data_IF_997455383304
#
_entry.id   IF_997455383304
#
_cell.length_a   1.000
_cell.length_b   1.000
_cell.length_c   1.000
_cell.angle_alpha   90.00
_cell.angle_beta   90.00
_cell.angle_gamma   90.00
#
_symmetry.space_group_name_H-M   'P 1'
#
loop_
_entity.id
_entity.type
_entity.pdbx_description
1 polymer ?
#
# COMPACT_ATOMS: atom_id res chain seq x y z
N UNK A 1 -28.57 -4.30 -28.16
CA UNK A 1 -29.20 -5.36 -27.93
C UNK A 1 -28.59 -5.87 -26.31
N UNK A 2 -30.00 -5.99 -25.40
CA UNK A 2 -29.99 -6.99 -24.77
C UNK A 2 -29.76 -8.48 -24.88
N UNK A 3 -28.59 -9.23 -24.48
CA UNK A 3 -28.51 -10.69 -24.68
C UNK A 3 -28.59 -11.66 -23.22
N UNK A 4 -29.58 -12.27 -23.61
CA UNK A 4 -30.53 -12.63 -22.66
C UNK A 4 -29.51 -14.23 -22.04
N UNK A 5 -29.10 -14.86 -20.24
CA UNK A 5 -28.51 -15.99 -20.18
C UNK A 5 -28.50 -17.17 -20.66
N UNK A 6 -29.45 -17.44 -21.73
CA UNK A 6 -29.88 -18.74 -22.11
C UNK A 6 -29.36 -18.99 -22.98
N UNK A 7 -29.04 -18.32 -23.77
CA UNK A 7 -28.31 -18.58 -24.83
C UNK A 7 -26.28 -18.81 -24.72
N UNK A 8 -26.46 -18.39 -23.23
CA UNK A 8 -24.63 -18.68 -22.81
C UNK A 8 -24.63 -20.38 -23.19
N UNK A 9 -23.53 -21.35 -23.86
CA UNK A 9 -22.79 -22.87 -24.18
C UNK A 9 -21.43 -22.44 -23.39
N UNK A 10 -21.51 -23.76 -22.72
CA UNK A 10 -20.34 -23.93 -21.79
C UNK A 10 -19.28 -24.67 -23.19
N UNK A 11 -17.78 -23.78 -23.23
CA UNK A 11 -16.70 -24.59 -23.70
C UNK A 11 -16.44 -25.79 -23.35
N UNK A 12 -16.01 -26.78 -24.18
CA UNK A 12 -16.20 -28.30 -23.63
C UNK A 12 -14.59 -28.77 -23.26
N UNK A 13 -13.36 -27.62 -23.51
CA UNK A 13 -12.28 -27.76 -23.09
C UNK A 13 -11.50 -26.79 -21.74
N UNK A 14 -12.46 -25.74 -21.42
CA UNK A 14 -12.13 -24.73 -20.54
C UNK A 14 -13.43 -24.51 -19.18
N UNK A 15 -14.41 -25.42 -19.52
CA UNK A 15 -15.80 -24.96 -18.86
C UNK A 15 -16.24 -23.73 -18.75
N UNK A 16 -15.89 -22.57 -19.19
CA UNK A 16 -16.11 -21.11 -19.56
C UNK A 16 -17.21 -21.10 -20.61
N UNK A 17 -18.56 -20.55 -20.06
CA UNK A 17 -19.89 -20.09 -20.23
C UNK A 17 -19.73 -18.91 -21.87
N UNK A 18 -19.77 -18.82 -22.81
CA UNK A 18 -20.24 -18.47 -24.09
C UNK A 18 -21.17 -18.32 -25.11
N UNK A 19 -21.44 -17.10 -25.52
CA UNK A 19 -22.33 -16.46 -26.70
C UNK A 19 -21.93 -17.47 -27.78
N UNK A 20 -23.16 -18.26 -28.55
CA UNK A 20 -22.81 -18.89 -29.82
C UNK A 20 -21.42 -18.49 -30.68
N UNK A 21 -21.79 -17.51 -31.10
CA UNK A 21 -20.76 -16.22 -31.75
C UNK A 21 -19.50 -16.30 -31.29
N UNK A 22 -19.11 -16.18 -29.97
CA UNK A 22 -17.96 -16.14 -29.16
C UNK A 22 -17.40 -17.05 -29.41
N UNK A 23 -18.13 -18.72 -29.26
CA UNK A 23 -17.72 -19.89 -28.97
C UNK A 23 -16.97 -20.58 -29.85
N UNK A 24 -17.42 -20.01 -30.79
CA UNK A 24 -17.20 -20.04 -32.40
C UNK A 24 -15.45 -19.98 -32.79
N UNK A 25 -15.11 -18.59 -31.90
CA UNK A 25 -13.61 -18.17 -32.13
C UNK A 25 -13.00 -18.39 -31.05
N UNK A 26 -13.70 -18.64 -29.76
CA UNK A 26 -12.91 -19.35 -28.66
C UNK A 26 -12.35 -20.54 -28.74
N UNK A 27 -13.47 -22.07 -29.30
CA UNK A 27 -13.01 -23.16 -29.39
C UNK A 27 -11.56 -23.35 -29.97
N UNK A 28 -11.08 -22.91 -30.92
CA UNK A 28 -9.48 -23.56 -31.52
C UNK A 28 -8.81 -22.67 -30.58
N UNK A 29 -8.72 -21.19 -29.80
CA UNK A 29 -7.87 -20.85 -29.37
C UNK A 29 -7.47 -21.30 -28.12
N UNK A 30 -8.90 -21.86 -27.06
CA UNK A 30 -8.78 -22.64 -26.26
C UNK A 30 -8.13 -23.63 -26.60
N UNK A 31 -8.43 -24.90 -27.06
CA UNK A 31 -7.40 -26.02 -27.85
C UNK A 31 -6.07 -25.67 -28.32
N UNK A 32 -5.65 -24.52 -28.69
CA UNK A 32 -4.33 -24.44 -28.82
C UNK A 32 -3.40 -23.74 -28.01
N UNK A 33 -4.29 -23.44 -26.83
CA UNK A 33 -3.74 -22.64 -25.29
C UNK A 33 -3.38 -24.14 -24.58
N UNK A 34 -3.70 -25.04 -24.40
CA UNK A 34 -4.25 -26.11 -23.70
C UNK A 34 -3.27 -26.90 -24.35
N UNK A 35 -2.62 -27.45 -25.64
CA UNK A 35 -1.51 -28.06 -26.26
C UNK A 35 0.04 -27.36 -26.22
N UNK A 36 -0.01 -26.10 -26.68
CA UNK A 36 1.02 -25.49 -26.43
C UNK A 36 0.89 -24.74 -24.70
N UNK A 37 1.45 -24.96 -23.95
CA UNK A 37 1.63 -24.41 -22.67
C UNK A 37 2.69 -23.54 -22.99
N UNK A 38 2.64 -22.55 -22.75
CA UNK A 38 3.42 -21.22 -23.40
C UNK A 38 4.75 -21.48 -21.75
N UNK A 39 5.97 -21.68 -22.26
CA UNK A 39 7.06 -21.12 -21.10
C UNK A 39 6.76 -20.27 -20.30
N UNK A 40 6.78 -20.64 -18.72
CA UNK A 40 7.22 -19.69 -18.28
C UNK A 40 8.02 -18.34 -18.78
N UNK A 41 8.05 -17.27 -18.52
CA UNK A 41 8.79 -16.42 -19.47
C UNK A 41 9.58 -15.48 -18.03
N UNK A 42 10.88 -15.87 -18.38
CA UNK A 42 11.59 -15.86 -16.83
C UNK A 42 12.29 -14.47 -17.21
N UNK A 43 11.86 -13.26 -17.02
CA UNK A 43 12.24 -11.95 -16.69
C UNK A 43 13.62 -11.62 -16.75
N UNK A 44 14.61 -12.70 -15.74
CA UNK A 44 15.93 -12.70 -15.59
C UNK A 44 16.67 -13.51 -16.54
N UNK A 45 16.21 -14.57 -17.55
CA UNK A 45 16.99 -15.06 -18.26
C UNK A 45 17.01 -14.20 -19.85
N UNK A 46 15.66 -13.19 -20.14
CA UNK A 46 15.33 -12.56 -21.14
C UNK A 46 16.14 -10.95 -20.95
N UNK A 47 16.68 -10.42 -19.74
CA UNK A 47 17.61 -9.66 -19.58
C UNK A 47 18.99 -10.15 -19.54
N UNK A 48 19.34 -10.92 -18.71
CA UNK A 48 20.72 -11.56 -19.61
C UNK A 48 20.90 -11.90 -21.57
N UNK A 49 19.75 -12.40 -21.80
CA UNK A 49 20.23 -12.40 -23.79
C UNK A 49 20.52 -11.35 -24.13
N UNK A 50 21.93 -11.21 -24.59
CA UNK A 50 22.07 -9.97 -25.03
C UNK A 50 23.38 -9.00 -24.26
N UNK A 51 23.56 -9.59 -23.08
CA UNK A 51 24.58 -9.00 -22.06
C UNK A 51 25.64 -9.74 -21.80
N UNK A 52 26.77 -9.33 -21.36
CA UNK A 52 27.59 -11.14 -21.18
C UNK A 52 27.77 -10.47 -19.20
N UNK A 53 26.52 -10.57 -19.18
CA UNK A 53 26.31 -10.43 -17.93
C UNK A 53 26.27 -11.85 -16.92
N UNK A 54 27.33 -12.61 -16.20
CA UNK A 54 26.89 -14.22 -16.05
C UNK A 54 25.77 -13.98 -15.53
N UNK A 55 25.14 -15.15 -15.75
CA UNK A 55 23.44 -15.60 -14.89
C UNK A 55 23.71 -15.56 -14.03
N UNK A 56 23.05 -14.60 -12.83
CA UNK A 56 22.42 -14.48 -11.95
C UNK A 56 22.11 -15.58 -11.05
N UNK A 57 22.75 -16.37 -10.09
CA UNK A 57 22.60 -17.01 -9.46
C UNK A 57 21.35 -16.55 -9.19
N UNK A 58 20.20 -18.67 -9.15
CA UNK A 58 18.83 -18.85 -8.74
C UNK A 58 18.98 -18.06 -7.48
N UNK A 59 17.64 -16.86 -7.21
CA UNK A 59 17.62 -16.28 -5.26
C UNK A 59 16.80 -16.98 -5.17
N UNK A 60 17.80 -18.44 -4.04
CA UNK A 60 17.18 -19.00 -3.46
C UNK A 60 15.56 -17.90 -2.36
N UNK A 61 14.49 -18.74 -3.02
CA UNK A 61 13.36 -18.18 -2.59
C UNK A 61 13.76 -18.55 -0.85
N UNK A 62 13.71 -17.09 -0.16
CA UNK A 62 13.90 -16.37 0.93
C UNK A 62 12.68 -17.38 1.92
N UNK A 63 12.65 -18.10 2.81
CA UNK A 63 11.72 -18.70 3.40
C UNK A 63 10.90 -17.27 3.63
N UNK A 64 9.40 -17.45 3.22
CA UNK A 64 8.80 -16.59 3.24
C UNK A 64 8.60 -16.14 4.93
N UNK A 65 9.00 -15.41 5.69
CA UNK A 65 8.40 -15.37 7.08
C UNK A 65 7.09 -16.02 7.58
N UNK A 66 6.93 -16.42 8.71
CA UNK A 66 5.85 -16.86 8.73
C UNK A 66 4.98 -15.57 8.87
N UNK A 67 3.62 -15.92 7.60
CA UNK A 67 2.23 -14.79 7.94
C UNK A 67 1.89 -14.79 8.82
N UNK A 68 2.42 -13.41 9.41
CA UNK A 68 1.51 -13.39 11.30
C UNK A 68 0.28 -13.12 10.47
N UNK A 69 -1.19 -13.87 11.19
CA UNK A 69 -2.51 -13.85 11.13
C UNK A 69 -3.06 -12.25 10.98
N UNK A 70 -3.70 -12.04 9.83
CA UNK A 70 -4.09 -10.34 10.33
C UNK A 70 -4.94 -9.96 10.88
N UNK A 71 -5.06 -9.55 12.42
CA UNK A 71 -5.28 -8.87 13.32
C UNK A 71 -6.57 -7.82 12.73
N UNK A 72 -7.17 -8.12 11.78
CA UNK A 72 -8.33 -7.08 11.17
C UNK A 72 -9.39 -7.10 11.58
N UNK A 73 -10.23 -8.16 12.58
CA UNK A 73 -11.04 -8.08 13.12
C UNK A 73 -10.96 -7.35 14.57
N UNK A 74 -10.03 -7.52 15.10
CA UNK A 74 -9.51 -6.33 16.20
C UNK A 74 -9.23 -5.13 15.69
N UNK A 75 -8.57 -5.21 14.84
CA UNK A 75 -8.88 -3.42 14.32
C UNK A 75 -10.11 -2.81 13.86
N UNK A 76 -10.79 -3.75 13.21
CA UNK A 76 -11.95 -3.27 13.04
C UNK A 76 -13.16 -3.21 13.90
N UNK A 77 -13.05 -3.86 15.23
CA UNK A 77 -13.85 -4.12 16.19
C UNK A 77 -13.16 -2.63 16.69
N UNK A 78 -12.05 -2.35 17.25
CA UNK A 78 -11.35 -1.20 17.67
C UNK A 78 -11.75 -0.09 17.41
N UNK A 79 -11.73 0.53 15.61
CA UNK A 79 -12.49 1.47 14.47
C UNK A 79 -13.69 1.60 15.34
N UNK A 80 -14.64 0.60 15.12
CA UNK A 80 -16.09 0.73 15.21
C UNK A 80 -16.45 0.98 16.78
N UNK A 81 -15.51 0.59 17.69
CA UNK A 81 -15.95 1.09 18.96
C UNK A 81 -15.41 2.81 19.53
N UNK A 82 -14.55 3.41 18.22
CA UNK A 82 -14.18 4.55 18.75
C UNK A 82 -14.99 5.47 17.90
N UNK A 83 -16.15 5.13 16.71
CA UNK A 83 -16.64 5.73 16.44
C UNK A 83 -18.00 5.67 17.30
N UNK A 84 -18.19 4.41 17.61
CA UNK A 84 -19.45 4.57 18.57
C UNK A 84 -19.21 5.60 19.58
N UNK A 85 -18.17 5.50 20.07
CA UNK A 85 -17.87 6.77 21.56
C UNK A 85 -17.69 7.74 20.63
N UNK A 86 -17.36 8.38 20.22
CA UNK A 86 -17.22 9.53 19.66
C UNK A 86 -18.84 9.90 19.14
N UNK A 87 -19.65 9.19 18.39
CA UNK A 87 -21.16 9.65 18.57
C UNK A 87 -21.66 9.75 19.61
N UNK A 88 -21.53 8.40 21.25
CA UNK A 88 -22.14 8.96 22.00
C UNK A 88 -21.59 10.06 22.86
N UNK A 89 -20.19 10.63 22.35
CA UNK A 89 -19.94 12.21 23.09
C UNK A 89 -20.92 13.05 21.96
N UNK A 90 -20.92 13.27 21.18
CA UNK A 90 -21.94 14.02 20.52
C UNK A 90 -23.45 14.41 21.05
N UNK A 91 -23.70 12.66 21.32
CA UNK A 91 -25.15 12.88 22.10
C UNK A 91 -25.51 13.62 23.23
N UNK A 92 -24.43 13.45 24.28
CA UNK A 92 -23.74 14.16 25.63
C UNK A 92 -23.71 15.20 25.68
N UNK A 93 -23.15 15.61 24.74
CA UNK A 93 -22.86 17.36 24.24
C UNK A 93 -24.46 18.32 23.79
N UNK A 94 -25.42 17.11 23.19
CA UNK A 94 -26.36 18.24 22.90
C UNK A 94 -27.53 18.15 23.95
N UNK A 95 -27.42 16.90 24.88
CA UNK A 95 -28.26 16.99 26.32
C UNK A 95 -27.55 18.00 27.36
N UNK A 96 -26.43 18.55 27.18
CA UNK A 96 -25.82 19.52 28.30
C UNK A 96 -25.28 18.79 29.06
N UNK A 97 -25.00 17.93 29.14
CA UNK A 97 -24.06 16.78 30.11
C UNK A 97 -22.72 16.99 30.37
N UNK A 98 -21.88 16.72 31.36
CA UNK A 98 -20.71 17.11 31.22
C UNK A 98 -19.71 16.21 30.46
N UNK A 99 -18.72 16.52 30.13
CA UNK A 99 -17.75 16.08 28.74
C UNK A 99 -16.95 15.09 29.88
N UNK A 100 -17.31 14.00 29.63
CA UNK A 100 -15.81 12.75 30.26
C UNK A 100 -14.51 12.86 29.94
N UNK A 101 -13.86 13.07 30.76
CA UNK A 101 -12.29 13.05 30.54
C UNK A 101 -11.75 12.31 29.55
N UNK A 102 -10.87 13.04 28.40
CA UNK A 102 -10.79 12.32 26.99
C UNK A 102 -10.23 10.95 27.51
N UNK A 103 -10.75 10.04 26.94
CA UNK A 103 -10.34 8.18 26.88
C UNK A 103 -8.66 8.80 26.78
N UNK A 104 -8.08 7.49 27.74
CA UNK A 104 -6.45 7.28 27.54
C UNK A 104 -6.13 7.07 26.45
N UNK A 105 -4.96 7.42 25.54
CA UNK A 105 -4.66 6.94 24.34
C UNK A 105 -4.79 5.13 24.20
N UNK A 106 -5.96 4.70 23.24
CA UNK A 106 -5.83 2.89 23.07
C UNK A 106 -4.89 3.14 22.63
N UNK A 107 -3.69 1.67 23.28
CA UNK A 107 -2.64 1.60 22.53
C UNK A 107 -2.12 0.05 21.99
N UNK A 108 -1.83 0.11 21.17
CA UNK A 108 -1.86 -1.39 20.51
C UNK A 108 -0.70 -2.16 21.00
N UNK A 109 -1.05 -2.82 21.31
CA UNK A 109 0.28 -3.69 21.93
C UNK A 109 1.22 -4.42 21.11
N UNK A 110 0.83 -4.33 19.80
CA UNK A 110 1.72 -4.43 18.60
C UNK A 110 2.82 -3.12 18.19
N UNK A 111 2.61 -2.22 18.38
CA UNK A 111 3.87 -1.13 18.29
C UNK A 111 4.89 -1.12 19.38
N UNK A 112 6.35 -1.32 18.93
CA UNK A 112 7.38 -0.80 19.73
C UNK A 112 7.62 0.49 19.98
N UNK A 113 7.98 0.94 20.75
CA UNK A 113 8.42 2.35 21.18
C UNK A 113 9.69 2.23 21.34
N UNK A 114 10.76 3.46 20.37
CA UNK A 114 11.73 3.44 20.35
C UNK A 114 12.55 4.43 21.73
N UNK A 115 13.62 4.06 22.17
CA UNK A 115 13.73 4.61 23.64
C UNK A 115 14.82 5.99 23.19
N UNK A 116 15.26 6.03 22.06
CA UNK A 116 15.90 7.31 21.80
C UNK A 116 15.02 8.87 21.26
N UNK A 117 14.15 8.45 20.69
CA UNK A 117 12.97 9.38 19.96
C UNK A 117 12.03 9.53 20.22
N UNK A 118 11.25 8.22 20.69
CA UNK A 118 9.89 8.02 21.49
C UNK A 118 8.77 7.54 20.44
N UNK A 119 9.33 7.48 18.81
CA UNK A 119 8.42 7.26 18.01
C UNK A 119 7.66 5.91 18.11
N UNK A 120 6.69 5.35 17.91
CA UNK A 120 6.09 3.90 17.85
C UNK A 120 6.14 3.26 16.38
N UNK A 121 6.85 1.97 16.17
CA UNK A 121 6.80 1.20 15.15
C UNK A 121 6.53 -0.11 15.56
N UNK A 122 5.97 -0.77 14.05
CA UNK A 122 5.95 -2.13 13.90
C UNK A 122 7.31 -3.08 14.73
N UNK A 123 7.11 -3.99 14.90
CA UNK A 123 8.83 -4.85 15.33
C UNK A 123 9.73 -5.06 14.49
N UNK A 124 9.14 -5.13 12.95
CA UNK A 124 10.19 -4.96 11.85
C UNK A 124 10.72 -4.24 11.64
N UNK A 125 10.08 -2.36 11.94
CA UNK A 125 10.76 -1.34 11.51
C UNK A 125 10.85 -0.90 12.70
N UNK A 126 10.52 -1.75 13.98
CA UNK A 126 11.32 -0.87 14.88
C UNK A 126 12.74 -1.41 15.40
N UNK A 127 13.14 -3.05 14.74
CA UNK A 127 14.68 -3.46 14.86
C UNK A 127 14.94 -2.55 13.67
N UNK A 128 15.19 -2.17 12.92
CA UNK A 128 15.59 -1.06 11.68
C UNK A 128 15.37 0.22 12.57
N UNK A 129 14.79 0.88 12.92
CA UNK A 129 15.08 1.60 13.43
C UNK A 129 15.33 2.30 14.84
N UNK A 130 15.66 1.28 15.79
CA UNK A 130 16.32 1.44 16.93
C UNK A 130 17.96 1.30 16.60
N UNK A 131 18.45 0.53 16.06
CA UNK A 131 20.20 0.41 15.78
C UNK A 131 19.84 1.51 15.34
N UNK A 132 19.71 2.12 14.16
CA UNK A 132 19.84 3.69 13.08
C UNK A 132 20.05 4.43 14.67
N UNK A 133 18.41 4.61 15.26
CA UNK A 133 18.52 5.66 16.22
C UNK A 133 18.91 6.16 17.75
N UNK A 134 19.93 4.51 17.63
CA UNK A 134 21.09 4.88 19.02
C UNK A 134 21.76 4.87 18.56
N UNK A 135 22.58 4.77 17.05
CA UNK A 135 23.42 5.26 16.75
C UNK A 135 23.36 6.95 16.02
N UNK A 136 22.44 7.06 16.06
CA UNK A 136 22.35 8.82 15.20
C UNK A 136 21.92 9.80 17.05
N UNK A 137 21.38 8.96 18.46
CA UNK A 137 21.23 9.80 19.44
C UNK A 137 22.67 9.47 19.76
N UNK A 138 23.73 8.44 19.67
CA UNK A 138 25.05 8.29 20.24
C UNK A 138 26.11 9.54 19.82
N UNK A 139 25.90 9.97 18.63
CA UNK A 139 26.13 11.01 17.65
C UNK A 139 25.61 12.73 17.83
N UNK A 140 24.60 12.70 17.87
CA UNK A 140 23.74 13.90 18.28
C UNK A 140 23.90 14.65 19.52
N UNK A 141 24.22 13.34 20.78
CA UNK A 141 24.85 13.59 22.13
C UNK A 141 26.03 14.64 22.65
N UNK A 142 26.73 14.61 21.10
CA UNK A 142 27.71 15.58 20.88
C UNK A 142 27.63 16.74 20.26
N UNK A 143 26.92 16.81 19.25
CA UNK A 143 26.77 17.82 18.26
C UNK A 143 25.24 19.40 19.08
N UNK A 144 25.89 19.58 20.37
CA UNK A 144 24.90 20.03 21.05
C UNK A 144 26.03 21.34 21.44
N UNK A 145 26.29 21.79 20.39
CA UNK A 145 26.73 23.42 20.31
C UNK A 145 27.17 24.16 18.60
N UNK A 146 26.35 24.27 18.23
CA UNK A 146 26.04 25.14 17.08
C UNK A 146 24.81 25.26 16.59
N UNK A 147 23.50 26.30 16.15
CA UNK A 147 22.42 26.71 15.61
C UNK A 147 21.27 26.85 16.35
N UNK A 148 21.25 27.63 17.27
CA UNK A 148 20.00 28.91 17.32
C UNK A 148 19.83 29.73 16.88
N UNK A 149 18.60 29.82 16.42
CA UNK A 149 17.94 30.82 15.72
C UNK A 149 18.15 31.54 14.01
N UNK A 150 17.41 31.07 13.13
CA UNK A 150 16.87 31.75 12.31
C UNK A 150 15.59 31.07 10.97
N UNK A 151 14.98 31.89 10.84
CA UNK A 151 13.67 31.55 10.16
C UNK A 151 13.15 30.24 9.37
N UNK A 152 11.92 30.23 9.71
CA UNK A 152 11.14 29.64 9.09
C UNK A 152 12.05 29.07 7.40
N UNK A 153 12.01 27.95 6.66
CA UNK A 153 12.09 28.11 5.09
C UNK A 153 10.42 27.33 4.95
N UNK A 154 9.70 28.15 4.35
CA UNK A 154 8.24 27.52 4.08
C UNK A 154 8.63 27.04 2.50
N UNK A 155 7.65 26.07 2.24
CA UNK A 155 7.84 24.75 0.83
C UNK A 155 7.38 25.84 -0.04
N UNK A 156 8.20 26.15 -1.44
CA UNK A 156 7.85 26.69 -2.09
C UNK A 156 6.57 25.95 -2.98
N UNK A 157 5.94 25.75 -2.74
CA UNK A 157 4.64 24.61 -3.70
C UNK A 157 4.75 26.17 -4.96
N UNK A 158 4.34 25.43 -6.37
CA UNK A 158 3.75 26.00 -7.27
C UNK A 158 5.16 27.14 -8.43
N UNK A 159 5.63 26.03 -9.54
CA UNK A 159 6.10 26.77 -10.67
C UNK A 159 4.73 25.97 -11.88
N UNK A 160 4.12 24.92 -11.82
CA UNK A 160 3.08 25.06 -12.58
C UNK A 160 1.65 25.29 -12.91
N UNK A 161 1.14 26.52 -11.91
CA UNK A 161 0.09 27.32 -11.61
C UNK A 161 0.13 28.17 -12.84
N UNK A 162 1.72 29.06 -12.56
CA UNK A 162 2.03 29.94 -13.49
C UNK A 162 1.91 30.30 -15.07
N UNK A 163 2.27 28.68 -15.27
CA UNK A 163 2.56 28.56 -16.87
C UNK A 163 0.68 28.36 -17.87
N UNK A 164 0.05 27.66 -16.77
CA UNK A 164 -1.15 27.11 -17.18
C UNK A 164 -2.24 28.36 -17.61
N UNK A 165 -1.61 29.86 -16.75
CA UNK A 165 -2.79 30.92 -17.06
C UNK A 165 -1.73 31.90 -18.01
N UNK A 166 -0.78 31.54 -18.38
CA UNK A 166 0.13 32.13 -19.49
C UNK A 166 -0.31 30.94 -20.78
N UNK A 167 -0.56 29.95 -20.72
CA UNK A 167 -0.78 29.38 -21.74
C UNK A 167 -2.56 29.59 -22.58
N UNK A 168 -3.16 29.67 -21.48
CA UNK A 168 -4.66 30.12 -22.02
C UNK A 168 -5.07 31.04 -22.65
N UNK A 169 -3.97 32.40 -21.66
CA UNK A 169 -4.29 33.43 -22.32
C UNK A 169 -3.68 33.94 -23.54
N UNK A 170 -2.75 33.23 -23.72
CA UNK A 170 -2.19 33.17 -25.51
C UNK A 170 -3.05 32.11 -26.17
N UNK A 171 -3.44 31.17 -26.36
CA UNK A 171 -4.89 30.86 -27.39
C UNK A 171 -6.10 31.33 -27.13
N UNK A 172 -6.68 32.51 -26.20
CA UNK A 172 -7.71 33.04 -26.34
C UNK A 172 -7.59 34.48 -26.94
N UNK A 173 -6.19 34.80 -27.76
CA UNK A 173 -6.49 35.86 -29.01
C UNK A 173 -5.95 35.79 -29.98
#
# INVERSE_FOLDING_TARGET
>A
ESFSPNDLKPCKICGRTFLPAALKKHSPICQKSLVKKRKVFDSSRQRAEGTDIPIVKPIKQRPEPPKKQSNWRRKHEDFINTIRAAKGLGQILKEGGELPPPPPPSYDPDYVQCPYCQRRFNESAADRHINFCKEQAARITNKGKLGGDTKAKAIPRTQVIQFCIFYIYIQSR
#
